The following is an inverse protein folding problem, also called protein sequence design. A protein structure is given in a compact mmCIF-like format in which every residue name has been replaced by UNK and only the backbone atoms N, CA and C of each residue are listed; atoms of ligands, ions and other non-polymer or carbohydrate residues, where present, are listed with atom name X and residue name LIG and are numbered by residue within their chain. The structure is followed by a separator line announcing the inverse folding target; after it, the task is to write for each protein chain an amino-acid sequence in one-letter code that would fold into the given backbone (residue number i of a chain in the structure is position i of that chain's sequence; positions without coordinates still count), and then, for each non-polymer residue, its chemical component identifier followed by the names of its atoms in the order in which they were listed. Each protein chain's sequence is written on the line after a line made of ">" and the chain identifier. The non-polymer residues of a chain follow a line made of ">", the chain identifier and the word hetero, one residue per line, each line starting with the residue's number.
data_IF_025794875894
#
_entry.id   IF_025794875894
#
_cell.length_a   1.000
_cell.length_b   1.000
_cell.length_c   1.000
_cell.angle_alpha   90.00
_cell.angle_beta   90.00
_cell.angle_gamma   90.00
#
_symmetry.space_group_name_H-M   'P 1'
#
loop_
_entity.id
_entity.type
_entity.pdbx_description
1 polymer ?
#
# COMPACT_ATOMS: atom_id res chain seq x y z
N UNK A 1 16.82 -16.78 7.19
CA UNK A 1 15.45 -16.35 7.36
C UNK A 1 15.85 -15.32 9.21
N UNK A 2 16.56 -14.12 8.59
CA UNK A 2 16.97 -13.81 9.71
C UNK A 2 16.53 -12.43 9.86
N UNK A 3 15.72 -11.39 9.04
CA UNK A 3 15.60 -9.91 8.72
C UNK A 3 13.97 -10.21 8.78
N UNK A 4 13.45 -9.64 9.43
CA UNK A 4 12.14 -9.39 9.63
C UNK A 4 11.76 -8.36 8.51
N UNK A 5 12.46 -7.36 7.54
CA UNK A 5 11.77 -6.35 6.79
C UNK A 5 11.67 -6.98 5.72
N UNK A 6 13.23 -7.94 4.92
CA UNK A 6 12.84 -9.29 3.99
C UNK A 6 11.74 -10.27 3.82
N UNK A 7 11.39 -10.55 5.42
CA UNK A 7 10.18 -11.47 5.31
C UNK A 7 9.39 -11.07 5.36
N UNK A 8 8.86 -9.78 5.41
CA UNK A 8 7.47 -9.17 5.17
C UNK A 8 7.50 -8.62 3.70
N UNK A 9 8.40 -8.20 2.87
CA UNK A 9 8.26 -8.00 1.92
C UNK A 9 8.07 -9.16 1.05
N UNK A 10 8.54 -10.43 1.32
CA UNK A 10 9.25 -11.60 0.30
C UNK A 10 7.86 -11.93 0.57
N UNK A 11 6.62 -12.01 1.86
CA UNK A 11 5.68 -12.57 2.03
C UNK A 11 4.16 -11.42 1.24
N UNK A 12 4.69 -10.14 1.26
CA UNK A 12 3.51 -9.15 0.52
C UNK A 12 3.62 -9.29 -1.24
N UNK A 13 4.93 -10.01 -1.51
CA UNK A 13 5.03 -9.90 -3.20
C UNK A 13 4.43 -11.58 -3.61
N UNK A 14 4.92 -12.48 -2.73
CA UNK A 14 3.92 -13.78 -2.88
C UNK A 14 2.40 -13.74 -2.42
N UNK A 15 1.99 -13.01 -1.58
CA UNK A 15 0.89 -12.89 -1.30
C UNK A 15 -0.31 -11.74 -3.19
N UNK A 16 0.69 -11.25 -3.62
CA UNK A 16 0.40 -10.11 -4.27
C UNK A 16 0.33 -11.06 -6.02
N UNK A 17 1.26 -12.20 -6.23
CA UNK A 17 1.07 -13.22 -6.99
C UNK A 17 -0.11 -13.91 -7.21
N UNK A 18 -0.87 -13.83 -6.14
CA UNK A 18 -2.09 -14.61 -6.18
C UNK A 18 -1.89 -16.31 -5.42
N UNK A 19 -3.19 -16.80 -5.68
CA UNK A 19 -2.89 -18.42 -5.07
C UNK A 19 -2.74 -19.30 -6.21
N UNK A 20 -1.43 -20.16 -6.02
CA UNK A 20 -0.93 -20.77 -6.39
C UNK A 20 -0.52 -22.40 -5.27
N UNK A 21 0.26 -23.24 -6.21
CA UNK A 21 0.30 -24.43 -5.67
C UNK A 21 1.31 -24.10 -4.26
N UNK A 22 1.84 -23.19 -3.81
CA UNK A 22 2.69 -22.88 -2.45
C UNK A 22 1.48 -22.13 -1.47
N UNK A 23 1.03 -21.16 -2.24
CA UNK A 23 0.07 -20.07 -1.48
C UNK A 23 -1.48 -20.00 -1.71
N UNK A 24 -2.14 -20.16 -0.64
CA UNK A 24 -3.32 -19.99 -0.37
C UNK A 24 -4.02 -19.17 0.66
N UNK A 25 -4.70 -18.02 0.19
CA UNK A 25 -5.32 -16.93 0.89
C UNK A 25 -6.52 -17.71 1.90
N UNK A 26 -6.09 -18.21 3.30
CA UNK A 26 -7.29 -18.72 4.11
C UNK A 26 -8.27 -17.66 3.92
N UNK A 27 -7.71 -16.96 4.69
CA UNK A 27 -9.13 -15.62 4.92
C UNK A 27 -8.25 -14.15 4.65
N UNK A 28 -8.83 -13.39 4.05
CA UNK A 28 -8.27 -12.22 3.50
C UNK A 28 -9.62 -11.41 3.73
N UNK A 29 -9.46 -10.01 4.30
CA UNK A 29 -9.90 -8.73 4.71
C UNK A 29 -9.54 -7.74 3.97
N UNK A 30 -10.28 -6.91 3.09
CA UNK A 30 -9.76 -5.41 2.44
C UNK A 30 -10.74 -4.43 2.89
N UNK A 31 -10.47 -3.29 3.60
CA UNK A 31 -10.99 -2.43 4.31
C UNK A 31 -10.82 -1.17 3.26
N UNK A 32 -11.09 -0.58 2.64
CA UNK A 32 -10.83 0.79 2.26
C UNK A 32 -11.73 1.81 2.41
N UNK A 33 -11.28 2.92 2.76
CA UNK A 33 -12.03 3.81 3.69
C UNK A 33 -11.64 5.22 2.67
N UNK A 34 -12.38 5.72 2.05
CA UNK A 34 -11.59 7.22 1.90
C UNK A 34 -11.21 8.37 2.72
N UNK A 35 -10.55 9.18 3.32
CA UNK A 35 -9.93 9.77 4.09
C UNK A 35 -10.78 11.26 3.55
N UNK A 36 -11.48 11.63 4.87
CA UNK A 36 -12.27 12.83 4.77
C UNK A 36 -11.91 13.87 3.96
N UNK A 37 -10.38 13.83 5.36
CA UNK A 37 -9.53 15.24 5.42
C UNK A 37 -8.46 14.77 5.12
N UNK A 38 -7.49 15.38 4.18
CA UNK A 38 -6.41 15.60 4.13
C UNK A 38 -5.16 15.56 5.18
N UNK A 39 -5.79 16.74 6.39
CA UNK A 39 -4.78 16.35 7.35
C UNK A 39 -4.74 14.97 8.58
N UNK A 40 -5.52 14.34 7.75
CA UNK A 40 -5.41 12.71 8.49
C UNK A 40 -4.09 12.44 8.10
N UNK A 41 -3.39 12.55 6.79
CA UNK A 41 -2.28 11.84 6.37
C UNK A 41 -1.28 12.87 7.14
N UNK A 42 0.13 12.19 6.96
CA UNK A 42 1.20 11.99 7.18
C UNK A 42 1.85 13.44 6.52
N UNK A 43 2.62 14.59 7.06
CA UNK A 43 3.24 15.49 6.67
C UNK A 43 3.95 15.35 4.98
N UNK A 44 4.44 13.84 5.30
CA UNK A 44 5.48 13.69 3.84
C UNK A 44 4.09 13.25 2.83
N UNK A 45 2.98 12.33 3.11
CA UNK A 45 2.12 12.27 2.16
C UNK A 45 1.24 13.37 1.55
N UNK A 46 0.94 14.56 2.42
CA UNK A 46 0.20 15.59 2.25
C UNK A 46 1.27 16.32 1.27
N UNK A 47 2.44 16.47 1.18
CA UNK A 47 3.46 16.79 0.36
C UNK A 47 3.10 16.43 -0.89
N UNK A 48 3.24 15.12 -0.97
CA UNK A 48 3.32 14.45 -2.11
C UNK A 48 1.48 14.62 -3.07
N UNK A 49 0.09 14.39 -2.17
CA UNK A 49 -0.78 14.65 -2.74
C UNK A 49 -0.61 15.91 -3.11
N UNK A 50 0.13 17.41 -2.70
CA UNK A 50 0.26 18.34 -3.48
C UNK A 50 0.87 18.48 -4.65
N UNK A 51 1.91 17.92 -4.37
CA UNK A 51 2.74 17.89 -6.03
C UNK A 51 1.49 16.91 -6.88
N UNK A 52 1.10 15.83 -6.54
CA UNK A 52 0.23 15.34 -7.22
C UNK A 52 -0.72 16.16 -8.43
N UNK A 53 -1.26 16.82 -7.24
CA UNK A 53 -2.42 17.60 -7.78
C UNK A 53 -2.00 18.95 -8.27
N UNK A 54 -0.83 19.66 -8.56
CA UNK A 54 0.10 20.40 -9.29
C UNK A 54 0.56 19.87 -10.54
N UNK A 55 0.66 18.52 -10.31
CA UNK A 55 1.46 18.03 -11.76
C UNK A 55 0.02 17.93 -12.46
N UNK A 56 -1.33 17.71 -12.25
CA UNK A 56 -2.13 17.15 -12.81
C UNK A 56 -3.36 18.46 -13.56
N UNK A 57 -2.75 19.48 -13.12
CA UNK A 57 -3.53 20.78 -13.33
C UNK A 57 -2.10 21.31 -14.62
N UNK A 58 -1.10 20.69 -14.69
CA UNK A 58 0.06 21.34 -15.63
C UNK A 58 -0.31 20.70 -16.99
N UNK A 59 -0.87 19.11 -16.78
CA UNK A 59 -1.12 18.56 -17.79
C UNK A 59 -2.26 18.66 -18.51
#
# INVERSE_FOLDING_TARGET
>A
MTNQEELVETLVDAFAYGSDEYLEALDSHVAIHQLQDVAQASPAMRRQLIRLRNSSRLA
#
